data_IF_799646561031
#
_entry.id   IF_799646561031
#
_cell.length_a   1.000
_cell.length_b   1.000
_cell.length_c   1.000
_cell.angle_alpha   90.00
_cell.angle_beta   90.00
_cell.angle_gamma   90.00
#
_symmetry.space_group_name_H-M   'P 1'
#
loop_
_entity.id
_entity.type
_entity.pdbx_description
1 polymer ?
#
# COMPACT_ATOMS: atom_id res chain seq x y z
N UNK A 1 35.48 7.88 62.72
CA UNK A 1 34.50 8.24 62.44
C UNK A 1 34.82 8.26 60.57
N UNK A 2 34.36 8.08 60.01
CA UNK A 2 34.66 7.58 58.51
C UNK A 2 32.82 8.19 57.59
N UNK A 3 32.38 9.56 57.50
CA UNK A 3 31.36 9.97 57.15
C UNK A 3 31.43 9.53 55.36
N UNK A 4 30.81 8.16 54.73
CA UNK A 4 30.35 8.02 53.41
C UNK A 4 29.32 9.08 53.20
N UNK A 5 29.68 10.05 52.17
CA UNK A 5 28.82 11.07 51.63
C UNK A 5 28.06 9.87 49.94
N UNK A 6 27.28 9.46 49.83
CA UNK A 6 26.49 8.89 48.97
C UNK A 6 25.45 9.84 48.34
N UNK A 7 26.98 9.86 47.07
CA UNK A 7 26.78 10.79 45.73
C UNK A 7 25.22 9.74 44.96
N UNK A 8 24.46 10.24 44.92
CA UNK A 8 22.95 9.55 44.03
C UNK A 8 23.18 10.32 42.73
N UNK A 9 23.61 9.44 41.72
CA UNK A 9 23.33 10.25 40.29
C UNK A 9 22.50 9.37 39.44
N UNK A 10 21.80 11.20 39.62
CA UNK A 10 20.65 11.00 38.78
C UNK A 10 20.69 11.21 37.27
N UNK A 11 20.76 9.50 36.27
CA UNK A 11 20.65 9.39 35.56
C UNK A 11 19.57 10.17 35.04
N UNK A 12 19.40 11.16 34.01
CA UNK A 12 18.14 11.86 32.89
C UNK A 12 18.60 10.85 32.24
N UNK A 13 17.32 10.31 31.49
CA UNK A 13 17.00 9.20 30.39
C UNK A 13 16.54 9.97 29.88
N UNK A 14 16.72 10.65 29.15
CA UNK A 14 16.46 11.26 27.49
C UNK A 14 15.75 10.58 26.86
N UNK A 15 14.29 10.16 26.73
CA UNK A 15 12.94 9.48 26.06
C UNK A 15 13.40 10.55 24.89
N UNK A 16 14.12 9.76 23.99
CA UNK A 16 14.09 10.66 22.38
C UNK A 16 12.67 9.82 21.84
N UNK A 17 11.83 10.99 21.64
CA UNK A 17 11.07 11.15 20.92
C UNK A 17 10.80 10.83 19.57
N UNK A 18 11.10 9.36 18.52
CA UNK A 18 11.19 9.01 17.84
C UNK A 18 9.77 9.35 16.73
N UNK A 19 9.73 10.86 16.32
CA UNK A 19 8.30 11.20 15.50
C UNK A 19 8.66 10.44 14.33
N UNK A 20 7.96 9.68 14.34
CA UNK A 20 7.58 8.77 12.59
C UNK A 20 7.08 9.95 11.88
N UNK A 21 8.00 10.42 10.83
CA UNK A 21 7.68 11.23 9.58
C UNK A 21 6.76 10.12 9.22
N UNK A 22 5.24 10.37 8.98
CA UNK A 22 4.12 9.53 8.02
C UNK A 22 4.96 9.80 6.78
N UNK A 23 5.59 8.74 6.00
CA UNK A 23 5.74 9.54 4.61
C UNK A 23 4.26 9.77 3.78
N UNK A 24 4.06 10.68 3.27
CA UNK A 24 2.88 10.64 2.69
C UNK A 24 2.28 9.53 2.06
N UNK A 25 1.06 9.34 1.65
CA UNK A 25 0.19 8.12 0.90
C UNK A 25 -0.09 8.40 0.17
N UNK A 26 0.14 7.29 -0.91
CA UNK A 26 -0.24 8.07 -2.32
C UNK A 26 -1.12 6.70 -2.51
N UNK A 27 -2.32 6.96 -2.39
CA UNK A 27 -3.37 5.27 -3.05
C UNK A 27 -4.47 5.56 -4.30
N UNK A 28 -4.20 5.29 -5.01
CA UNK A 28 -5.39 5.17 -6.29
C UNK A 28 -6.65 5.11 -5.35
N UNK A 29 -7.55 6.45 -5.18
CA UNK A 29 -8.67 6.53 -4.15
C UNK A 29 -10.40 6.50 -5.47
N UNK A 30 -11.06 6.46 -5.07
CA UNK A 30 -12.51 6.77 -5.76
C UNK A 30 -13.78 7.10 -4.53
N UNK A 31 -14.13 8.10 -5.27
CA UNK A 31 -15.26 8.57 -4.37
C UNK A 31 -14.94 9.79 -2.87
N UNK A 32 -15.84 10.25 -2.43
CA UNK A 32 -16.05 10.26 -1.28
C UNK A 32 -14.90 9.99 0.22
N UNK A 33 -15.65 9.02 0.43
CA UNK A 33 -14.95 7.71 1.27
C UNK A 33 -13.51 7.25 0.93
N UNK A 34 -12.55 7.67 -0.29
CA UNK A 34 -11.37 7.43 -0.37
C UNK A 34 -11.18 5.48 -0.30
N UNK A 35 -12.25 5.42 -1.40
CA UNK A 35 -12.44 3.71 -1.64
C UNK A 35 -11.19 3.55 -2.41
N UNK A 36 -10.42 2.34 -2.22
CA UNK A 36 -9.17 1.71 -2.87
C UNK A 36 -9.60 1.21 -3.76
N UNK A 37 -8.89 0.66 -4.76
CA UNK A 37 -9.31 -0.68 -5.65
C UNK A 37 -10.75 -0.43 -6.15
N UNK A 38 -11.38 0.87 -6.87
CA UNK A 38 -12.78 0.41 -6.93
C UNK A 38 -13.76 -0.37 -5.84
N UNK A 39 -13.37 -0.43 -4.53
CA UNK A 39 -14.27 -1.48 -3.76
C UNK A 39 -14.25 -2.72 -4.29
N UNK A 40 -13.05 -3.31 -4.89
CA UNK A 40 -12.88 -4.39 -4.56
C UNK A 40 -12.04 -4.71 -3.31
N UNK A 41 -12.15 -6.17 -3.50
CA UNK A 41 -11.38 -6.77 -2.11
C UNK A 41 -10.39 -7.09 -2.54
N UNK A 42 -9.58 -6.75 -1.50
CA UNK A 42 -7.89 -6.67 -2.36
C UNK A 42 -6.86 -8.40 -1.77
N UNK A 43 -7.74 -9.00 -0.35
CA UNK A 43 -7.63 -10.12 -0.81
C UNK A 43 -8.18 -11.17 -1.22
N UNK A 44 -9.15 -11.29 -2.01
CA UNK A 44 -9.49 -12.19 -2.67
C UNK A 44 -8.75 -12.17 -3.84
N UNK A 45 -8.28 -11.73 -4.35
CA UNK A 45 -7.19 -11.88 -5.03
C UNK A 45 -5.79 -12.78 -5.33
N UNK A 46 -5.81 -12.57 -3.49
CA UNK A 46 -4.45 -13.79 -3.31
C UNK A 46 -5.34 -14.80 -2.89
N UNK A 47 -6.46 -15.19 -2.46
CA UNK A 47 -6.72 -16.19 -1.64
C UNK A 47 -7.65 -16.97 -2.66
N UNK A 48 -8.54 -16.35 -3.13
CA UNK A 48 -9.52 -17.20 -4.01
C UNK A 48 -9.26 -16.99 -5.34
N UNK A 49 -8.44 -16.41 -5.90
CA UNK A 49 -7.65 -15.63 -7.51
C UNK A 49 -9.05 -15.41 -8.04
N UNK A 50 -9.72 -14.63 -7.49
CA UNK A 50 -10.92 -13.48 -8.12
C UNK A 50 -10.74 -12.15 -7.84
N UNK A 51 -11.47 -11.44 -8.88
CA UNK A 51 -11.69 -10.04 -8.35
C UNK A 51 -13.23 -10.23 -7.83
N UNK A 52 -12.75 -9.76 -6.45
CA UNK A 52 -14.43 -10.18 -5.86
C UNK A 52 -15.01 -8.55 -5.64
N UNK A 53 -16.03 -8.47 -5.40
CA UNK A 53 -16.64 -6.95 -4.97
C UNK A 53 -17.12 -7.10 -3.25
N UNK A 54 -16.17 -6.27 -2.55
CA UNK A 54 -16.30 -6.05 -1.33
C UNK A 54 -17.97 -5.48 -0.60
N UNK A 55 -18.50 -5.96 0.35
CA UNK A 55 -19.28 -5.37 1.11
C UNK A 55 -19.08 -4.05 2.22
N UNK A 56 -19.42 -3.11 1.12
CA UNK A 56 -19.20 -1.58 1.91
C UNK A 56 -19.49 -1.56 3.50
N UNK A 57 -20.17 -2.45 4.12
CA UNK A 57 -19.97 -2.63 5.63
C UNK A 57 -18.56 -3.62 6.26
N UNK A 58 -18.19 -4.08 5.57
CA UNK A 58 -16.79 -5.16 5.95
C UNK A 58 -15.60 -3.87 5.57
N UNK A 59 -15.38 -3.11 5.97
CA UNK A 59 -14.18 -2.26 5.73
C UNK A 59 -13.16 -2.09 6.65
N UNK A 60 -11.62 -1.64 6.36
CA UNK A 60 -11.19 -1.07 7.15
C UNK A 60 -9.84 -0.13 6.32
N UNK A 61 -9.31 0.77 7.48
CA UNK A 61 -8.74 1.96 6.71
C UNK A 61 -6.82 1.55 6.97
N UNK A 62 -6.30 1.94 5.54
CA UNK A 62 -5.01 1.37 5.70
C UNK A 62 -4.43 3.10 4.48
N UNK A 63 -3.55 3.13 5.22
CA UNK A 63 -2.60 4.78 4.62
C UNK A 63 -3.54 5.83 3.90
N UNK A 64 -4.61 6.42 4.63
CA UNK A 64 -5.70 7.26 4.37
C UNK A 64 -6.98 6.44 3.29
N UNK A 65 -6.55 5.51 2.90
CA UNK A 65 -7.43 4.98 2.17
C UNK A 65 -8.44 3.67 2.27
N UNK A 66 -9.96 3.85 2.03
CA UNK A 66 -10.62 2.71 2.74
C UNK A 66 -10.81 1.02 1.56
N UNK A 67 -10.28 0.74 2.49
CA UNK A 67 -10.53 -0.93 1.91
C UNK A 67 -12.06 -2.03 2.39
N UNK A 68 -12.33 -2.63 1.37
CA UNK A 68 -13.91 -3.16 1.42
C UNK A 68 -13.33 -4.69 0.98
N UNK A 69 -13.89 -5.22 1.93
CA UNK A 69 -13.78 -6.97 1.84
C UNK A 69 -14.86 -7.38 1.71
N UNK A 70 -15.34 -8.77 0.77
CA UNK A 70 -16.09 -9.64 0.49
C UNK A 70 -16.81 -10.42 2.31
N UNK A 71 -15.41 -10.65 3.20
CA UNK A 71 -15.84 -11.04 4.13
C UNK A 71 -15.35 -10.88 5.13
N UNK A 72 -15.83 -11.01 7.01
CA UNK A 72 -14.98 -10.23 8.07
C UNK A 72 -13.34 -11.09 7.74
N UNK A 73 -13.57 -12.37 7.43
CA UNK A 73 -12.60 -13.17 7.30
C UNK A 73 -10.97 -12.49 6.77
N UNK A 74 -11.61 -12.56 5.19
CA UNK A 74 -11.27 -11.39 4.80
C UNK A 74 -10.23 -10.21 5.44
N UNK A 75 -11.16 -9.26 5.87
CA UNK A 75 -11.12 -8.40 6.72
C UNK A 75 -10.12 -8.41 7.51
N UNK A 76 -10.25 -9.43 8.29
CA UNK A 76 -9.05 -9.65 9.52
C UNK A 76 -7.53 -10.58 8.52
N UNK A 77 -7.59 -11.05 7.88
CA UNK A 77 -6.43 -11.24 7.16
C UNK A 77 -5.63 -10.18 6.43
N UNK A 78 -6.64 -9.12 6.11
CA UNK A 78 -5.55 -7.90 5.52
C UNK A 78 -5.45 -6.86 6.77
N UNK A 79 -6.06 -7.02 8.21
CA UNK A 79 -5.97 -6.37 9.34
C UNK A 79 -4.84 -6.76 10.04
N UNK A 80 -4.36 -7.92 9.61
CA UNK A 80 -3.39 -8.59 10.45
C UNK A 80 -1.61 -8.34 9.40
N UNK A 81 -1.85 -8.26 8.01
CA UNK A 81 -0.81 -7.51 7.31
C UNK A 81 -1.06 -7.26 6.15
N UNK A 82 -1.29 -6.23 5.89
CA UNK A 82 -1.66 -4.99 5.17
C UNK A 82 -1.31 -4.92 4.07
N UNK A 83 0.24 -4.98 4.49
CA UNK A 83 1.41 -4.71 3.11
C UNK A 83 1.72 -5.91 2.39
N UNK A 84 0.89 -7.27 2.43
CA UNK A 84 0.24 -8.04 1.47
C UNK A 84 -0.01 -7.82 0.74
N UNK A 85 -1.35 -7.82 1.24
CA UNK A 85 -2.65 -7.19 0.38
C UNK A 85 -2.61 -6.10 -0.31
N UNK A 86 -2.53 -4.79 -0.32
CA UNK A 86 -2.15 -4.20 -0.89
C UNK A 86 -1.46 -4.31 -2.42
N UNK A 87 -2.43 -3.38 -3.17
CA UNK A 87 -1.47 -3.55 -4.99
C UNK A 87 -0.58 -2.45 -4.19
N UNK A 88 0.54 -3.07 -5.55
CA UNK A 88 1.52 -2.14 -5.52
C UNK A 88 1.61 -0.38 -6.19
N UNK A 89 2.44 0.32 -6.64
CA UNK A 89 1.84 1.53 -6.84
C UNK A 89 0.90 2.22 -6.65
N UNK A 90 1.05 2.24 -5.02
CA UNK A 90 -0.19 2.11 -3.96
C UNK A 90 -1.94 2.21 -5.47
N UNK A 91 -1.86 1.52 -6.02
CA UNK A 91 -3.22 0.62 -6.59
C UNK A 91 -3.27 1.52 -8.32
N UNK A 92 -2.21 2.23 -8.57
CA UNK A 92 -2.27 2.81 -9.84
C UNK A 92 -1.41 2.10 -10.99
N UNK A 93 -1.70 2.36 -12.10
CA UNK A 93 -1.08 1.75 -13.80
C UNK A 93 0.29 1.44 -13.27
N UNK A 94 0.77 0.15 -12.92
CA UNK A 94 2.08 -0.19 -12.76
C UNK A 94 3.33 0.69 -13.75
N UNK A 95 2.67 -0.25 -15.03
CA UNK A 95 3.41 0.47 -16.45
C UNK A 95 3.33 2.15 -16.48
N UNK A 96 2.04 2.90 -15.98
CA UNK A 96 1.77 4.48 -15.85
C UNK A 96 3.28 4.73 -15.08
N UNK A 97 3.51 4.20 -13.49
CA UNK A 97 4.44 4.49 -12.70
C UNK A 97 5.43 4.43 -13.27
N UNK A 98 5.50 2.87 -13.96
CA UNK A 98 7.59 2.62 -14.67
C UNK A 98 7.80 3.55 -15.91
N UNK A 99 6.85 4.67 -16.35
CA UNK A 99 7.32 5.65 -16.90
C UNK A 99 6.84 6.85 -16.04
N UNK A 100 6.69 6.97 -14.78
CA UNK A 100 6.53 8.35 -14.21
C UNK A 100 5.27 9.19 -14.15
N UNK A 101 4.19 8.26 -15.35
CA UNK A 101 3.02 8.71 -14.96
C UNK A 101 1.73 7.94 -13.99
N UNK A 102 0.70 8.97 -13.37
CA UNK A 102 -0.11 8.11 -12.86
C UNK A 102 -1.09 8.15 -13.85
N UNK A 103 -1.76 6.76 -14.03
CA UNK A 103 -2.75 6.55 -14.52
C UNK A 103 -4.28 5.67 -13.81
N UNK A 104 -5.22 5.57 -14.06
CA UNK A 104 -6.25 4.76 -13.62
C UNK A 104 -6.25 3.64 -14.10
N UNK A 105 -7.00 2.28 -13.43
CA UNK A 105 -7.04 0.91 -13.22
C UNK A 105 -7.69 0.42 -13.85
N UNK A 106 -7.97 -0.71 -15.10
CA UNK A 106 -8.89 -1.74 -15.00
C UNK A 106 -8.67 -2.88 -14.52
N UNK A 107 -9.76 -3.16 -13.18
CA UNK A 107 -9.54 -4.46 -12.71
C UNK A 107 -9.31 -5.40 -13.23
N UNK A 108 -9.96 -5.82 -14.53
CA UNK A 108 -9.79 -6.91 -15.50
C UNK A 108 -8.07 -7.43 -15.86
N UNK A 109 -7.03 -6.34 -15.32
CA UNK A 109 -5.53 -6.43 -15.42
C UNK A 109 -4.92 -6.58 -14.23
N UNK A 110 -5.78 -6.94 -13.35
CA UNK A 110 -5.30 -7.96 -11.74
C UNK A 110 -4.31 -9.14 -11.92
N UNK A 111 -3.14 -8.99 -11.86
CA UNK A 111 -2.33 -10.13 -11.53
C UNK A 111 -1.44 -9.89 -10.49
N UNK A 112 -0.97 -11.54 -9.95
CA UNK A 112 -0.08 -11.81 -8.59
C UNK A 112 1.18 -12.33 -9.38
N UNK A 113 2.13 -11.50 -9.16
CA UNK A 113 3.35 -11.68 -9.76
C UNK A 113 4.57 -11.76 -8.57
N UNK A 114 5.28 -12.99 -8.38
CA UNK A 114 6.39 -12.85 -6.76
C UNK A 114 5.47 -12.55 -5.23
N UNK A 115 4.47 -13.12 -5.36
CA UNK A 115 3.32 -12.20 -4.38
C UNK A 115 3.37 -10.63 -3.94
N UNK A 116 3.17 -10.62 -4.97
CA UNK A 116 2.69 -8.73 -4.98
C UNK A 116 1.79 -8.82 -6.24
N UNK A 117 0.75 -7.89 -5.70
CA UNK A 117 -0.68 -7.43 -6.56
C UNK A 117 -0.23 -6.04 -7.42
N UNK A 118 -0.41 -6.23 -8.82
CA UNK A 118 -0.04 -5.16 -9.83
C UNK A 118 -1.31 -4.81 -11.01
N UNK A 119 -1.84 -4.16 -10.97
CA UNK A 119 -2.82 -3.48 -11.56
C UNK A 119 -2.40 -2.22 -12.98
N UNK A 120 -2.86 -2.81 -14.18
CA UNK A 120 -2.74 -1.44 -15.01
C UNK A 120 -3.87 -1.14 -15.83
N UNK A 121 -3.67 -0.05 -16.43
CA UNK A 121 -4.78 1.04 -17.04
C UNK A 121 -5.58 -0.08 -18.12
N UNK A 122 -5.30 -1.02 -18.85
CA UNK A 122 -5.53 -2.16 -19.35
C UNK A 122 -5.37 -3.00 -20.03
N UNK A 123 -5.59 -3.73 -20.68
CA UNK A 123 -5.01 -5.02 -21.36
C UNK A 123 -4.03 -4.88 -22.47
N UNK A 124 -3.95 -3.94 -22.91
CA UNK A 124 -2.56 -3.54 -24.08
C UNK A 124 -1.27 -3.54 -23.29
N UNK A 125 -1.90 -2.21 -21.96
CA UNK A 125 -0.49 -1.81 -21.52
C UNK A 125 -0.19 -2.94 -20.47
N UNK A 126 -1.12 -3.72 -19.64
CA UNK A 126 -0.88 -4.69 -19.31
C UNK A 126 -0.05 -5.59 -20.31
N UNK A 127 -0.44 -5.91 -21.69
CA UNK A 127 0.60 -6.67 -22.27
C UNK A 127 2.46 -5.92 -22.47
N UNK A 128 2.27 -4.88 -22.74
CA UNK A 128 3.61 -3.96 -22.39
C UNK A 128 4.40 -3.86 -20.76
N UNK A 129 3.42 -3.94 -19.95
CA UNK A 129 4.24 -4.12 -18.57
C UNK A 129 4.80 -5.69 -18.34
N UNK A 130 3.94 -6.52 -18.90
CA UNK A 130 4.55 -7.53 -18.98
C UNK A 130 5.47 -8.22 -19.93
N UNK A 131 6.29 -7.56 -20.95
CA UNK A 131 7.17 -7.69 -21.73
C UNK A 131 8.27 -7.76 -21.57
N UNK A 132 8.67 -7.02 -20.69
CA UNK A 132 9.81 -7.00 -19.60
C UNK A 132 9.66 -6.34 -18.36
N UNK A 133 8.83 -7.19 -17.78
CA UNK A 133 8.23 -7.19 -16.01
C UNK A 133 8.80 -6.67 -15.04
N UNK A 134 10.25 -7.45 -14.92
CA UNK A 134 11.38 -7.14 -14.30
C UNK A 134 11.99 -5.73 -14.28
N UNK A 135 12.22 -4.93 -15.33
CA UNK A 135 12.82 -3.88 -15.71
C UNK A 135 11.52 -3.06 -15.64
N UNK A 136 10.31 -3.08 -15.60
CA UNK A 136 9.64 -2.41 -15.46
C UNK A 136 8.81 -1.95 -13.86
N UNK A 137 9.08 -3.04 -13.26
CA UNK A 137 9.01 -3.33 -11.85
C UNK A 137 10.09 -2.14 -11.01
N UNK A 138 11.84 -2.63 -11.27
CA UNK A 138 12.70 -2.22 -11.02
C UNK A 138 12.14 -0.19 -11.33
N UNK A 139 11.61 0.28 -12.70
CA UNK A 139 11.37 1.72 -12.89
C UNK A 139 10.35 2.44 -12.04
N UNK A 140 9.32 1.28 -11.78
CA UNK A 140 8.84 1.96 -11.09
C UNK A 140 8.64 1.90 -9.36
N UNK A 141 9.76 0.98 -9.40
CA UNK A 141 10.11 1.58 -7.89
C UNK A 141 10.96 2.79 -7.64
N UNK A 142 11.82 3.00 -8.75
CA UNK A 142 12.67 4.03 -8.61
C UNK A 142 11.72 5.31 -9.03
N UNK A 143 10.68 5.25 -9.50
CA UNK A 143 9.98 6.66 -10.01
C UNK A 143 9.19 7.01 -8.79
N UNK A 144 8.64 5.93 -7.92
CA UNK A 144 7.18 6.07 -7.08
C UNK A 144 7.61 6.76 -5.81
N UNK A 145 8.87 7.04 -5.31
CA UNK A 145 9.29 8.37 -4.10
C UNK A 145 9.09 9.46 -4.67
N UNK A 146 9.31 9.52 -6.00
CA UNK A 146 9.48 11.05 -6.96
C UNK A 146 7.55 11.27 -6.65
N UNK A 147 6.92 10.36 -7.10
CA UNK A 147 5.26 10.54 -7.48
C UNK A 147 4.82 10.38 -6.06
N UNK A 148 5.14 10.02 -5.04
CA UNK A 148 4.84 9.85 -3.70
C UNK A 148 4.67 11.64 -2.93
N UNK A 149 6.03 11.90 -3.47
CA UNK A 149 6.65 13.09 -3.04
C UNK A 149 5.48 14.64 -3.33
N UNK A 150 5.01 14.50 -5.02
CA UNK A 150 4.98 15.20 -5.70
C UNK A 150 2.86 15.20 -5.33
N UNK A 151 2.76 14.24 -5.12
CA UNK A 151 0.97 13.68 -5.46
C UNK A 151 0.62 13.44 -3.86
N UNK A 152 1.28 12.53 -3.17
CA UNK A 152 0.48 12.47 -1.68
C UNK A 152 0.20 13.45 -0.72
N UNK A 153 -0.93 12.72 0.07
CA UNK A 153 -1.15 13.85 1.28
C UNK A 153 -0.51 13.41 2.74
#
# INVERSE_FOLDING_TARGET
MKNIKNLIALTLTTAALVVSAHAADLVNVSGASNIAVGGYDTVAFFTDNKAVNGDPFVTATYQGATYIFASKEHKELFEAAPEKYVPQCGGYCAFGVSVGALFPVDISTWQIRNGKLYLNLNKAILKKFNADFDANVAKADKNWPSLVAKHGK
#
